data_IF_773891000632
#
_entry.id   IF_773891000632
#
_cell.length_a   1.000
_cell.length_b   1.000
_cell.length_c   1.000
_cell.angle_alpha   90.00
_cell.angle_beta   90.00
_cell.angle_gamma   90.00
#
_symmetry.space_group_name_H-M   'P 1'
#
loop_
_entity.id
_entity.type
_entity.pdbx_description
1 polymer ?
2 polymer ?
3 non-polymer ?
4 water ?
#
# COMPACT_ATOMS: atom_id res chain seq x y z
N UNK A 1 20.51 13.72 -15.04
CA UNK A 1 19.10 13.43 -14.76
C UNK A 1 18.92 12.84 -13.37
N UNK A 2 17.69 12.90 -12.84
CA UNK A 2 17.38 12.39 -11.49
C UNK A 2 17.41 10.87 -11.40
N UNK A 3 17.97 10.36 -10.30
CA UNK A 3 17.96 8.93 -10.03
C UNK A 3 17.94 8.65 -8.54
N UNK A 4 17.82 7.38 -8.18
CA UNK A 4 17.82 6.98 -6.79
C UNK A 4 17.95 5.47 -6.66
N UNK A 5 18.76 5.04 -5.70
CA UNK A 5 18.91 3.64 -5.37
C UNK A 5 18.99 3.57 -3.86
N UNK A 6 17.89 3.17 -3.23
CA UNK A 6 17.78 3.21 -1.78
C UNK A 6 17.81 1.81 -1.19
N UNK A 7 18.76 1.57 -0.30
CA UNK A 7 18.91 0.27 0.34
C UNK A 7 18.26 0.28 1.72
N UNK A 8 17.75 -0.88 2.13
CA UNK A 8 17.03 -1.00 3.38
C UNK A 8 17.91 -0.58 4.56
N UNK A 9 17.32 0.18 5.48
CA UNK A 9 18.00 0.53 6.72
C UNK A 9 17.65 -0.48 7.80
N UNK A 10 18.59 -1.38 8.08
CA UNK A 10 18.38 -2.46 9.03
C UNK A 10 17.89 -1.93 10.38
N UNK A 11 18.61 -0.96 10.93
CA UNK A 11 18.33 -0.42 12.25
C UNK A 11 16.83 -0.22 12.47
N UNK A 12 16.14 0.33 11.47
CA UNK A 12 14.72 0.63 11.58
C UNK A 12 13.89 -0.30 10.70
N UNK A 13 13.42 -1.40 11.29
CA UNK A 13 12.57 -2.34 10.58
C UNK A 13 11.49 -2.88 11.53
N UNK A 14 10.24 -2.45 11.32
CA UNK A 14 9.11 -2.87 12.17
C UNK A 14 9.03 -4.38 12.35
N UNK A 15 8.46 -4.82 13.47
CA UNK A 15 8.33 -6.24 13.78
C UNK A 15 6.86 -6.66 13.79
N UNK A 16 6.24 -6.66 12.62
CA UNK A 16 4.84 -7.02 12.51
C UNK A 16 4.58 -8.06 11.43
N UNK A 17 3.30 -8.20 11.06
CA UNK A 17 2.90 -9.19 10.07
C UNK A 17 2.11 -8.57 8.92
N UNK A 18 1.15 -7.69 9.26
CA UNK A 18 0.33 -7.02 8.25
C UNK A 18 1.16 -6.00 7.48
N UNK A 19 0.56 -5.44 6.43
CA UNK A 19 1.26 -4.46 5.59
C UNK A 19 1.82 -3.31 6.42
N UNK A 20 3.02 -2.86 6.05
CA UNK A 20 3.61 -1.68 6.65
C UNK A 20 4.45 -0.94 5.63
N UNK A 21 4.59 0.37 5.81
CA UNK A 21 5.45 1.16 4.95
C UNK A 21 6.87 1.15 5.51
N UNK A 22 7.81 0.68 4.70
CA UNK A 22 9.22 0.71 5.08
C UNK A 22 9.69 2.16 5.08
N UNK A 23 9.85 2.71 6.27
CA UNK A 23 10.06 4.16 6.42
C UNK A 23 11.50 4.54 6.70
N UNK A 24 12.46 3.68 6.34
CA UNK A 24 13.86 3.96 6.60
C UNK A 24 14.78 3.31 5.57
N UNK A 25 15.45 4.14 4.77
CA UNK A 25 16.39 3.65 3.78
C UNK A 25 17.67 4.47 3.82
N UNK A 26 18.76 3.88 3.34
CA UNK A 26 20.03 4.59 3.19
C UNK A 26 20.03 5.30 1.84
N UNK A 27 20.72 6.44 1.77
CA UNK A 27 20.78 7.20 0.53
C UNK A 27 22.19 7.73 0.22
N UNK A 28 23.16 7.37 1.04
CA UNK A 28 24.53 7.87 0.86
C UNK A 28 25.56 6.94 1.49
N UNK A 29 25.46 5.66 1.20
CA UNK A 29 26.43 4.67 1.67
C UNK A 29 26.30 3.39 0.85
N UNK A 30 27.43 2.74 0.62
CA UNK A 30 27.44 1.56 -0.24
C UNK A 30 26.92 1.91 -1.62
N UNK A 31 25.94 1.14 -2.11
CA UNK A 31 25.36 1.39 -3.41
C UNK A 31 24.23 2.43 -3.33
N UNK A 32 23.83 2.75 -2.10
CA UNK A 32 22.76 3.72 -1.92
C UNK A 32 23.18 5.11 -2.41
N UNK A 33 22.30 5.74 -3.19
CA UNK A 33 22.62 7.02 -3.81
C UNK A 33 21.34 7.73 -4.26
N UNK A 34 21.40 9.05 -4.36
CA UNK A 34 20.25 9.83 -4.76
C UNK A 34 20.66 11.13 -5.44
N UNK A 35 19.96 11.48 -6.51
CA UNK A 35 20.28 12.69 -7.28
C UNK A 35 19.00 13.36 -7.75
N UNK A 36 18.87 14.65 -7.45
CA UNK A 36 17.72 15.43 -7.87
C UNK A 36 16.39 14.79 -7.47
N UNK A 37 16.43 14.00 -6.41
CA UNK A 37 15.22 13.49 -5.77
C UNK A 37 15.45 13.66 -4.27
N UNK A 38 14.37 13.73 -3.50
CA UNK A 38 14.50 13.86 -2.05
C UNK A 38 13.82 12.70 -1.33
N UNK A 39 14.38 12.30 -0.20
CA UNK A 39 13.85 11.19 0.57
C UNK A 39 13.48 11.66 1.98
N UNK A 40 12.37 11.15 2.50
CA UNK A 40 11.92 11.51 3.83
C UNK A 40 11.10 10.38 4.47
N UNK A 41 11.77 9.59 5.31
CA UNK A 41 11.12 8.49 6.02
C UNK A 41 10.39 7.52 5.08
N UNK A 42 11.11 7.04 4.08
CA UNK A 42 10.58 6.01 3.19
C UNK A 42 9.85 6.56 1.98
N UNK A 43 9.58 7.85 1.99
CA UNK A 43 8.89 8.48 0.86
C UNK A 43 9.88 9.15 -0.08
N UNK A 44 10.03 8.56 -1.27
CA UNK A 44 10.89 9.15 -2.30
C UNK A 44 10.11 10.19 -3.09
N UNK A 45 10.46 11.46 -2.90
CA UNK A 45 9.73 12.56 -3.52
C UNK A 45 10.35 12.92 -4.87
N UNK A 46 9.49 13.12 -5.87
CA UNK A 46 9.93 13.51 -7.19
C UNK A 46 10.06 15.03 -7.27
N UNK A 47 11.18 15.50 -7.82
CA UNK A 47 11.42 16.93 -7.97
C UNK A 47 11.25 17.40 -9.41
N UNK A 48 11.48 16.48 -10.35
CA UNK A 48 11.46 16.82 -11.77
C UNK A 48 10.53 15.90 -12.55
N UNK A 49 9.57 16.50 -13.24
CA UNK A 49 8.67 15.74 -14.12
C UNK A 49 9.45 14.85 -15.07
N UNK A 50 8.80 13.81 -15.57
CA UNK A 50 9.42 12.92 -16.53
C UNK A 50 8.88 11.51 -16.41
N UNK A 51 9.22 10.67 -17.38
CA UNK A 51 8.89 9.26 -17.30
C UNK A 51 10.04 8.53 -16.63
N UNK A 52 9.76 7.96 -15.46
CA UNK A 52 10.77 7.25 -14.70
C UNK A 52 10.58 5.75 -14.82
N UNK A 53 11.69 5.02 -14.77
CA UNK A 53 11.62 3.58 -14.58
C UNK A 53 11.80 3.29 -13.10
N UNK A 54 10.88 2.51 -12.54
CA UNK A 54 10.92 2.19 -11.12
C UNK A 54 11.14 0.71 -10.93
N UNK A 55 11.93 0.35 -9.93
CA UNK A 55 12.21 -1.05 -9.62
C UNK A 55 12.33 -1.25 -8.11
N UNK A 56 12.19 -2.51 -7.69
CA UNK A 56 12.32 -2.84 -6.27
C UNK A 56 12.67 -4.32 -6.12
N UNK A 57 13.69 -4.59 -5.31
CA UNK A 57 14.05 -5.95 -4.97
C UNK A 57 13.91 -6.15 -3.47
N UNK A 58 13.14 -7.16 -3.07
CA UNK A 58 12.90 -7.44 -1.66
C UNK A 58 13.24 -8.90 -1.35
N UNK A 59 14.01 -9.11 -0.29
CA UNK A 59 14.37 -10.45 0.13
C UNK A 59 13.84 -10.77 1.53
N UNK A 60 13.18 -11.92 1.65
CA UNK A 60 12.74 -12.42 2.94
C UNK A 60 13.58 -13.62 3.33
N UNK A 61 13.77 -13.82 4.64
CA UNK A 61 14.53 -14.95 5.13
C UNK A 61 14.13 -15.25 6.57
N UNK A 62 14.29 -16.51 6.97
CA UNK A 62 13.90 -16.91 8.30
C UNK A 62 14.59 -18.20 8.71
N UNK A 63 14.79 -18.37 10.02
CA UNK A 63 15.32 -19.60 10.58
C UNK A 63 14.28 -20.23 11.50
N UNK A 64 14.00 -21.51 11.28
CA UNK A 64 13.04 -22.22 12.12
C UNK A 64 13.69 -22.62 13.44
N UNK A 65 13.09 -22.17 14.53
CA UNK A 65 13.61 -22.47 15.86
C UNK A 65 13.31 -23.91 16.24
N UNK A 66 14.21 -24.52 17.01
CA UNK A 66 14.02 -25.90 17.45
C UNK A 66 12.61 -26.10 17.97
N UNK A 67 11.90 -27.07 17.40
CA UNK A 67 10.53 -27.32 17.77
C UNK A 67 9.59 -26.29 17.16
N UNK A 68 9.51 -26.29 15.84
CA UNK A 68 8.69 -25.32 15.12
C UNK A 68 7.35 -25.93 14.71
N UNK A 69 6.39 -25.06 14.42
CA UNK A 69 5.06 -25.48 14.01
C UNK A 69 5.12 -26.33 12.74
N UNK A 70 4.11 -27.19 12.53
CA UNK A 70 4.05 -28.06 11.34
C UNK A 70 3.82 -27.28 10.06
N UNK A 71 3.23 -26.08 10.17
CA UNK A 71 2.99 -25.25 9.00
C UNK A 71 2.99 -23.76 9.36
N UNK A 72 3.38 -22.93 8.40
CA UNK A 72 3.38 -21.48 8.57
C UNK A 72 3.09 -20.81 7.24
N UNK A 73 1.82 -20.74 6.87
CA UNK A 73 1.41 -20.18 5.59
C UNK A 73 1.54 -18.67 5.58
N UNK A 74 2.57 -18.17 4.91
CA UNK A 74 2.86 -16.75 4.88
C UNK A 74 2.46 -16.10 3.55
N UNK A 75 2.20 -14.81 3.60
CA UNK A 75 2.06 -14.01 2.40
C UNK A 75 3.23 -13.05 2.31
N UNK A 76 4.17 -13.35 1.41
CA UNK A 76 5.31 -12.47 1.19
C UNK A 76 5.01 -11.59 -0.02
N UNK A 77 4.64 -10.34 0.24
CA UNK A 77 4.24 -9.43 -0.82
C UNK A 77 4.98 -8.10 -0.76
N UNK A 78 5.15 -7.48 -1.92
CA UNK A 78 5.68 -6.12 -2.00
C UNK A 78 4.70 -5.26 -2.78
N UNK A 79 4.58 -4.00 -2.38
CA UNK A 79 3.76 -3.04 -3.11
C UNK A 79 4.53 -1.76 -3.30
N UNK A 80 4.63 -1.31 -4.55
CA UNK A 80 5.22 -0.01 -4.86
C UNK A 80 4.10 1.00 -5.03
N UNK A 81 4.02 1.94 -4.09
CA UNK A 81 2.90 2.87 -4.02
C UNK A 81 3.30 4.27 -4.47
N UNK A 82 2.37 4.94 -5.17
CA UNK A 82 2.57 6.34 -5.53
C UNK A 82 1.51 7.19 -4.86
N UNK A 83 1.94 8.32 -4.31
CA UNK A 83 1.02 9.27 -3.69
C UNK A 83 0.97 10.55 -4.52
N UNK A 84 -0.20 10.84 -5.09
CA UNK A 84 -0.37 12.02 -5.91
C UNK A 84 -0.26 13.29 -5.08
N UNK A 85 0.02 14.41 -5.73
CA UNK A 85 0.22 15.68 -5.05
C UNK A 85 -0.93 16.66 -5.32
N UNK A 86 -1.37 16.71 -6.57
CA UNK A 86 -2.45 17.62 -6.95
C UNK A 86 -3.81 17.14 -6.44
N UNK A 87 -3.84 15.92 -5.94
CA UNK A 87 -5.04 15.38 -5.32
C UNK A 87 -4.65 14.25 -4.35
N UNK A 88 -5.13 14.34 -3.10
CA UNK A 88 -4.78 13.30 -2.11
C UNK A 88 -5.24 11.92 -2.55
N UNK A 89 -4.30 11.08 -2.96
CA UNK A 89 -4.62 9.75 -3.45
C UNK A 89 -3.39 8.86 -3.48
N UNK A 90 -3.53 7.64 -2.94
CA UNK A 90 -2.46 6.66 -2.96
C UNK A 90 -2.91 5.41 -3.69
N UNK A 91 -2.08 4.93 -4.61
CA UNK A 91 -2.42 3.77 -5.41
C UNK A 91 -1.18 2.93 -5.72
N UNK A 92 -1.39 1.63 -5.89
CA UNK A 92 -0.31 0.71 -6.21
C UNK A 92 0.12 0.83 -7.66
N UNK A 93 1.41 1.13 -7.87
CA UNK A 93 1.99 1.11 -9.20
C UNK A 93 2.25 -0.34 -9.61
N UNK A 94 2.87 -1.09 -8.70
CA UNK A 94 3.24 -2.48 -8.96
C UNK A 94 3.08 -3.31 -7.70
N UNK A 95 2.96 -4.63 -7.87
CA UNK A 95 2.87 -5.53 -6.74
C UNK A 95 3.39 -6.91 -7.14
N UNK A 96 4.09 -7.57 -6.22
CA UNK A 96 4.60 -8.91 -6.46
C UNK A 96 4.78 -9.71 -5.19
N UNK A 97 5.14 -10.98 -5.35
CA UNK A 97 5.39 -11.86 -4.21
C UNK A 97 4.75 -13.22 -4.41
N UNK A 98 4.64 -13.98 -3.33
CA UNK A 98 3.97 -15.27 -3.38
C UNK A 98 3.59 -15.74 -2.00
N UNK A 99 2.70 -16.74 -1.95
CA UNK A 99 2.40 -17.43 -0.72
C UNK A 99 3.52 -18.43 -0.47
N UNK A 100 3.78 -18.73 0.80
CA UNK A 100 4.86 -19.65 1.16
C UNK A 100 4.50 -20.48 2.39
N UNK A 101 4.95 -21.72 2.39
CA UNK A 101 4.80 -22.57 3.56
C UNK A 101 6.17 -22.78 4.21
N UNK A 102 6.51 -21.89 5.12
CA UNK A 102 7.79 -21.97 5.82
C UNK A 102 7.66 -22.72 7.13
N UNK A 103 7.28 -23.99 7.04
CA UNK A 103 7.10 -24.82 8.23
C UNK A 103 8.45 -25.14 8.87
N UNK A 104 8.45 -26.08 9.81
CA UNK A 104 9.66 -26.42 10.54
C UNK A 104 10.47 -27.56 9.94
N UNK A 105 9.93 -28.19 8.90
CA UNK A 105 10.63 -29.31 8.27
C UNK A 105 11.96 -28.86 7.69
N UNK A 106 11.95 -27.73 7.00
CA UNK A 106 13.17 -27.12 6.49
C UNK A 106 13.67 -26.10 7.50
N UNK A 107 14.94 -26.20 7.87
CA UNK A 107 15.50 -25.31 8.88
C UNK A 107 15.54 -23.86 8.43
N UNK A 108 15.98 -23.63 7.18
CA UNK A 108 16.12 -22.28 6.67
C UNK A 108 15.23 -22.02 5.45
N UNK A 109 14.82 -20.76 5.29
CA UNK A 109 13.96 -20.37 4.18
C UNK A 109 14.41 -19.03 3.61
N UNK A 110 14.38 -18.92 2.29
CA UNK A 110 14.73 -17.67 1.61
C UNK A 110 13.78 -17.44 0.44
N UNK A 111 13.52 -16.17 0.13
CA UNK A 111 12.68 -15.82 -1.01
C UNK A 111 12.80 -14.33 -1.32
N UNK A 112 12.93 -14.00 -2.60
CA UNK A 112 13.06 -12.61 -3.02
C UNK A 112 12.06 -12.24 -4.10
N UNK A 113 11.62 -10.99 -4.09
CA UNK A 113 10.66 -10.50 -5.07
C UNK A 113 11.28 -9.36 -5.87
N UNK A 114 10.95 -9.29 -7.15
CA UNK A 114 11.43 -8.22 -8.00
C UNK A 114 10.31 -7.66 -8.87
N UNK A 115 10.12 -6.35 -8.79
CA UNK A 115 9.13 -5.66 -9.62
C UNK A 115 9.80 -4.52 -10.37
N UNK A 116 9.34 -4.27 -11.58
CA UNK A 116 9.89 -3.22 -12.41
C UNK A 116 8.84 -2.61 -13.31
N UNK A 117 8.87 -1.29 -13.49
CA UNK A 117 7.87 -0.61 -14.28
C UNK A 117 8.32 0.73 -14.84
N UNK A 118 7.53 1.23 -15.79
CA UNK A 118 7.80 2.48 -16.48
C UNK A 118 6.60 3.39 -16.28
N UNK A 119 6.79 4.47 -15.53
CA UNK A 119 5.66 5.31 -15.12
C UNK A 119 5.94 6.80 -15.31
N UNK A 120 4.85 7.56 -15.50
CA UNK A 120 4.92 9.00 -15.65
C UNK A 120 4.76 9.65 -14.27
N UNK A 121 5.78 10.39 -13.84
CA UNK A 121 5.76 11.01 -12.53
C UNK A 121 5.81 12.53 -12.61
N UNK A 122 5.22 13.18 -11.60
CA UNK A 122 5.22 14.64 -11.52
C UNK A 122 5.93 15.09 -10.25
N UNK A 123 6.49 16.29 -10.29
CA UNK A 123 7.14 16.86 -9.12
C UNK A 123 6.15 16.97 -7.97
N UNK A 124 6.51 16.41 -6.82
CA UNK A 124 5.64 16.45 -5.65
C UNK A 124 5.09 15.07 -5.32
N UNK A 125 4.96 14.22 -6.33
CA UNK A 125 4.49 12.86 -6.12
C UNK A 125 5.55 12.07 -5.35
N UNK A 126 5.10 11.20 -4.46
CA UNK A 126 6.00 10.44 -3.62
C UNK A 126 5.86 8.95 -3.86
N UNK A 127 6.99 8.23 -3.85
CA UNK A 127 6.98 6.78 -4.01
C UNK A 127 7.39 6.13 -2.69
N UNK A 128 6.69 5.06 -2.33
CA UNK A 128 6.98 4.34 -1.09
C UNK A 128 6.80 2.85 -1.28
N UNK A 129 7.52 2.07 -0.49
CA UNK A 129 7.44 0.61 -0.54
C UNK A 129 6.61 0.09 0.63
N UNK A 130 5.73 -0.86 0.35
CA UNK A 130 4.95 -1.54 1.38
C UNK A 130 5.17 -3.03 1.28
N UNK A 131 5.28 -3.70 2.42
CA UNK A 131 5.49 -5.14 2.44
C UNK A 131 4.79 -5.80 3.62
N UNK A 132 4.54 -7.09 3.49
CA UNK A 132 4.02 -7.89 4.58
C UNK A 132 5.19 -8.60 5.26
N UNK A 133 4.99 -9.02 6.50
CA UNK A 133 6.04 -9.70 7.26
C UNK A 133 7.39 -9.01 7.13
N UNK A 134 7.45 -7.73 7.52
CA UNK A 134 8.68 -6.92 7.46
C UNK A 134 9.77 -7.44 8.40
N UNK A 135 9.37 -8.20 9.41
CA UNK A 135 10.31 -8.76 10.37
C UNK A 135 11.19 -9.84 9.74
N UNK A 136 10.77 -10.34 8.58
CA UNK A 136 11.52 -11.38 7.88
C UNK A 136 12.46 -10.81 6.82
N UNK A 137 12.50 -9.49 6.70
CA UNK A 137 13.30 -8.84 5.66
C UNK A 137 14.80 -9.07 5.84
N UNK A 138 15.48 -9.31 4.72
CA UNK A 138 16.94 -9.42 4.70
C UNK A 138 17.51 -8.00 4.68
N UNK A 139 18.38 -7.67 5.65
CA UNK A 139 18.88 -6.29 5.81
C UNK A 139 20.01 -5.91 4.84
N UNK A 140 20.50 -6.85 4.04
CA UNK A 140 21.62 -6.57 3.14
C UNK A 140 21.27 -5.59 2.03
N UNK A 141 22.23 -4.76 1.64
CA UNK A 141 22.03 -3.75 0.62
C UNK A 141 21.83 -4.36 -0.77
N UNK A 142 22.35 -5.58 -0.95
CA UNK A 142 22.22 -6.27 -2.23
C UNK A 142 20.93 -7.09 -2.26
N UNK A 143 20.18 -7.04 -1.16
CA UNK A 143 18.99 -7.88 -1.01
C UNK A 143 17.71 -7.06 -1.08
N UNK A 144 17.58 -6.07 -0.19
CA UNK A 144 16.37 -5.28 -0.10
C UNK A 144 16.63 -3.81 -0.47
N UNK A 145 16.19 -3.42 -1.66
CA UNK A 145 16.38 -2.07 -2.15
C UNK A 145 15.30 -1.69 -3.14
N UNK A 146 15.17 -0.40 -3.40
CA UNK A 146 14.32 0.07 -4.49
C UNK A 146 14.87 1.39 -5.03
N UNK A 147 14.69 1.61 -6.32
CA UNK A 147 15.25 2.79 -6.96
C UNK A 147 14.39 3.35 -8.07
N UNK A 148 14.91 4.37 -8.73
CA UNK A 148 14.21 5.05 -9.80
C UNK A 148 15.19 5.93 -10.57
N UNK A 149 15.02 6.00 -11.88
CA UNK A 149 15.82 6.91 -12.70
C UNK A 149 15.04 7.41 -13.90
N UNK A 150 15.13 8.71 -14.14
CA UNK A 150 14.39 9.35 -15.22
C UNK A 150 14.91 8.86 -16.58
N UNK A 151 13.99 8.65 -17.51
CA UNK A 151 14.34 8.14 -18.83
C UNK A 151 14.00 9.16 -19.93
N UNK A 152 12.81 9.73 -19.86
CA UNK A 152 12.36 10.70 -20.86
C UNK A 152 11.64 11.86 -20.20
N UNK A 153 11.49 12.96 -20.93
CA UNK A 153 10.69 14.09 -20.47
C UNK A 153 9.23 13.81 -20.78
N UNK A 154 8.34 14.64 -20.23
CA UNK A 154 6.91 14.49 -20.49
C UNK A 154 6.50 15.28 -21.73
N UNK B 7 -16.17 26.51 -5.08
CA UNK B 7 -16.03 27.70 -4.26
C UNK B 7 -14.68 27.72 -3.56
N UNK B 8 -13.85 26.71 -3.81
CA UNK B 8 -12.51 26.66 -3.27
C UNK B 8 -11.54 27.23 -4.31
N UNK B 9 -10.47 27.86 -3.84
CA UNK B 9 -9.59 28.60 -4.72
C UNK B 9 -8.10 28.27 -4.56
N UNK B 10 -7.40 28.21 -5.70
CA UNK B 10 -5.95 28.11 -5.73
C UNK B 10 -5.47 29.22 -6.66
N UNK B 11 -4.24 29.15 -7.16
CA UNK B 11 -3.74 30.22 -8.04
C UNK B 11 -2.52 29.85 -8.90
N UNK B 12 -2.69 29.87 -10.22
CA UNK B 12 -1.57 29.79 -11.17
C UNK B 12 -1.11 31.18 -11.62
N UNK B 13 -0.23 31.25 -12.61
CA UNK B 13 0.25 32.54 -13.11
C UNK B 13 0.86 32.43 -14.50
N UNK B 14 0.71 33.49 -15.29
CA UNK B 14 1.42 33.64 -16.55
C UNK B 14 1.72 35.11 -16.82
N UNK B 15 0.68 35.89 -17.06
CA UNK B 15 0.81 37.32 -17.26
C UNK B 15 0.65 38.08 -15.95
N UNK B 16 -0.01 37.43 -14.99
CA UNK B 16 -0.22 38.01 -13.67
C UNK B 16 -0.91 36.98 -12.79
N UNK B 17 -0.32 36.69 -11.63
CA UNK B 17 -0.83 35.65 -10.74
C UNK B 17 -2.24 36.01 -10.27
N UNK B 18 -3.11 35.01 -10.23
CA UNK B 18 -4.51 35.22 -9.83
C UNK B 18 -5.09 33.92 -9.29
N UNK B 19 -6.14 34.06 -8.48
CA UNK B 19 -6.80 32.88 -7.91
C UNK B 19 -7.96 32.44 -8.80
N UNK B 20 -8.36 31.18 -8.64
CA UNK B 20 -9.45 30.62 -9.44
C UNK B 20 -9.97 29.31 -8.86
N UNK B 21 -11.17 28.92 -9.27
CA UNK B 21 -11.85 27.78 -8.69
C UNK B 21 -11.18 26.45 -8.99
N UNK B 22 -11.17 25.57 -7.99
CA UNK B 22 -10.73 24.20 -8.17
C UNK B 22 -11.81 23.42 -8.90
N UNK B 23 -11.48 22.21 -9.35
CA UNK B 23 -12.45 21.35 -10.00
C UNK B 23 -13.21 20.52 -8.97
N UNK B 24 -14.53 20.45 -9.13
CA UNK B 24 -15.38 19.71 -8.21
C UNK B 24 -15.20 18.21 -8.41
N UNK B 25 -15.64 17.42 -7.42
CA UNK B 25 -15.59 15.95 -7.57
C UNK B 25 -16.41 15.52 -8.78
N UNK B 26 -15.95 14.47 -9.45
CA UNK B 26 -16.60 13.99 -10.66
C UNK B 26 -16.02 14.59 -11.93
N UNK B 27 -15.08 15.52 -11.77
CA UNK B 27 -14.46 16.18 -12.91
C UNK B 27 -12.95 16.30 -12.72
N UNK B 28 -12.26 16.60 -13.81
CA UNK B 28 -10.82 16.85 -13.77
C UNK B 28 -10.52 18.17 -14.46
N UNK B 29 -9.39 18.78 -14.09
CA UNK B 29 -8.99 20.07 -14.66
C UNK B 29 -8.40 19.88 -16.05
N UNK B 30 -9.00 20.53 -17.04
CA UNK B 30 -8.51 20.42 -18.42
C UNK B 30 -7.78 21.69 -18.86
N UNK B 31 -8.22 22.84 -18.33
CA UNK B 31 -7.56 24.12 -18.63
C UNK B 31 -7.68 25.08 -17.45
N UNK B 32 -6.54 25.65 -17.05
CA UNK B 32 -6.51 26.59 -15.94
C UNK B 32 -7.37 27.81 -16.22
N UNK B 33 -7.71 28.54 -15.16
CA UNK B 33 -8.48 29.75 -15.30
C UNK B 33 -7.64 30.85 -15.92
N UNK B 34 -8.17 31.50 -16.94
CA UNK B 34 -7.51 32.65 -17.53
C UNK B 34 -8.20 33.91 -17.05
N UNK B 35 -7.56 35.05 -17.25
CA UNK B 35 -8.16 36.33 -16.87
C UNK B 35 -9.56 36.46 -17.45
N UNK B 36 -9.81 35.74 -18.54
CA UNK B 36 -11.08 35.83 -19.26
C UNK B 36 -12.03 34.69 -18.89
N UNK B 37 -11.48 33.50 -18.69
CA UNK B 37 -12.31 32.31 -18.45
C UNK B 37 -12.13 31.72 -17.06
N UNK B 38 -13.18 31.05 -16.58
CA UNK B 38 -13.14 30.35 -15.30
C UNK B 38 -12.49 28.98 -15.50
N UNK B 39 -12.02 28.38 -14.43
CA UNK B 39 -11.37 27.08 -14.51
C UNK B 39 -12.24 26.09 -15.29
N UNK B 40 -11.68 25.51 -16.34
CA UNK B 40 -12.40 24.55 -17.16
C UNK B 40 -12.31 23.16 -16.53
N UNK B 41 -13.47 22.58 -16.22
CA UNK B 41 -13.52 21.27 -15.60
C UNK B 41 -14.40 20.33 -16.42
N UNK B 42 -13.90 19.13 -16.67
CA UNK B 42 -14.60 18.16 -17.50
C UNK B 42 -14.89 16.90 -16.71
N UNK B 43 -16.10 16.35 -16.86
CA UNK B 43 -16.46 15.12 -16.12
C UNK B 43 -15.44 14.00 -16.33
N UNK B 44 -15.21 13.21 -15.29
CA UNK B 44 -14.27 12.10 -15.35
C UNK B 44 -14.68 11.10 -16.43
N UNK B 45 -13.71 10.61 -17.20
CA UNK B 45 -14.02 9.58 -18.19
C UNK B 45 -14.46 8.29 -17.51
N UNK B 46 -14.96 7.33 -18.28
CA UNK B 46 -15.45 6.07 -17.73
C UNK B 46 -14.33 5.34 -16.98
N UNK B 47 -14.71 4.65 -15.90
CA UNK B 47 -13.77 3.87 -15.09
C UNK B 47 -12.75 4.76 -14.39
N UNK B 48 -13.19 5.93 -13.95
CA UNK B 48 -12.33 6.84 -13.18
C UNK B 48 -13.20 7.70 -12.28
N UNK B 49 -12.58 8.44 -11.37
CA UNK B 49 -13.34 9.22 -10.41
C UNK B 49 -12.51 10.30 -9.72
N UNK B 50 -13.20 11.15 -8.97
CA UNK B 50 -12.57 12.17 -8.13
C UNK B 50 -13.50 12.42 -6.94
N UNK B 51 -12.93 12.45 -5.74
CA UNK B 51 -13.75 12.50 -4.52
C UNK B 51 -13.47 13.71 -3.64
N UNK B 52 -12.96 14.79 -4.24
CA UNK B 52 -12.67 16.01 -3.49
C UNK B 52 -12.31 17.16 -4.43
N UNK B 53 -12.25 18.36 -3.89
CA UNK B 53 -11.81 19.53 -4.65
C UNK B 53 -10.31 19.43 -4.86
N UNK B 54 -9.86 19.54 -6.10
CA UNK B 54 -8.48 19.24 -6.45
C UNK B 54 -7.99 20.12 -7.58
N UNK B 55 -6.73 19.88 -7.98
CA UNK B 55 -6.12 20.61 -9.09
C UNK B 55 -5.57 19.66 -10.15
N UNK B 56 -5.62 18.36 -9.87
CA UNK B 56 -5.09 17.36 -10.81
C UNK B 56 -5.75 17.49 -12.18
N UNK B 57 -4.95 17.29 -13.22
CA UNK B 57 -5.46 17.34 -14.59
C UNK B 57 -5.86 15.95 -15.08
N UNK B 58 -5.96 15.00 -14.16
CA UNK B 58 -6.35 13.64 -14.51
C UNK B 58 -7.11 12.98 -13.37
N UNK B 59 -8.15 12.21 -13.73
CA UNK B 59 -8.96 11.51 -12.74
C UNK B 59 -8.24 10.28 -12.19
N UNK B 60 -8.69 9.80 -11.03
CA UNK B 60 -8.11 8.65 -10.39
C UNK B 60 -8.77 7.36 -10.89
N UNK B 61 -7.96 6.40 -11.28
CA UNK B 61 -8.47 5.14 -11.83
C UNK B 61 -9.17 4.31 -10.77
N UNK B 62 -10.30 3.72 -11.13
CA UNK B 62 -11.03 2.85 -10.21
C UNK B 62 -10.31 1.52 -10.09
N UNK B 63 -9.85 1.23 -8.87
CA UNK B 63 -9.06 0.02 -8.62
C UNK B 63 -8.95 -0.21 -7.12
N UNK B 64 -8.64 -1.45 -6.71
CA UNK B 64 -8.40 -2.59 -7.60
C UNK B 64 -9.66 -3.38 -7.91
N UNK B 65 -9.48 -4.47 -8.65
CA UNK B 65 -10.57 -5.41 -8.91
C UNK B 65 -10.89 -6.17 -7.63
N UNK B 66 -12.14 -6.56 -7.47
CA UNK B 66 -12.56 -7.33 -6.30
C UNK B 66 -11.98 -8.74 -6.31
N UNK B 67 -11.48 -9.19 -5.16
CA UNK B 67 -10.86 -10.50 -5.05
C UNK B 67 -11.88 -11.64 -5.15
N UNK B 68 -11.42 -12.87 -4.93
CA UNK B 68 -12.23 -14.06 -5.15
C UNK B 68 -13.47 -14.12 -4.26
N UNK B 69 -13.27 -14.01 -2.95
CA UNK B 69 -14.37 -14.12 -2.01
C UNK B 69 -14.87 -12.75 -1.57
N UNK B 70 -14.90 -11.81 -2.52
CA UNK B 70 -15.37 -10.46 -2.24
C UNK B 70 -16.59 -10.12 -3.08
N UNK B 71 -17.38 -9.16 -2.61
CA UNK B 71 -18.51 -8.65 -3.35
C UNK B 71 -18.33 -7.16 -3.57
N UNK B 72 -19.03 -6.61 -4.56
CA UNK B 72 -19.01 -5.17 -4.80
C UNK B 72 -20.08 -4.49 -3.95
N UNK B 73 -19.67 -3.87 -2.85
CA UNK B 73 -20.59 -3.14 -2.00
C UNK B 73 -21.09 -1.91 -2.74
N UNK B 74 -20.15 -1.08 -3.19
CA UNK B 74 -20.48 0.12 -3.95
C UNK B 74 -19.72 0.11 -5.27
N UNK B 75 -20.46 0.13 -6.37
CA UNK B 75 -19.85 0.14 -7.70
C UNK B 75 -19.07 1.43 -7.92
N UNK B 76 -18.30 1.47 -9.01
CA UNK B 76 -17.49 2.63 -9.33
C UNK B 76 -18.35 3.78 -9.84
N UNK B 77 -18.09 4.97 -9.32
CA UNK B 77 -18.81 6.17 -9.73
C UNK B 77 -17.82 7.30 -10.00
N UNK B 78 -18.26 8.34 -10.70
CA UNK B 78 -17.39 9.47 -10.99
C UNK B 78 -17.00 10.22 -9.71
N UNK B 79 -17.72 9.99 -8.62
CA UNK B 79 -17.46 10.67 -7.37
C UNK B 79 -16.76 9.80 -6.34
N UNK B 80 -16.90 8.48 -6.45
CA UNK B 80 -16.30 7.55 -5.50
C UNK B 80 -15.70 6.32 -6.15
N UNK B 81 -14.72 5.72 -5.49
CA UNK B 81 -14.05 4.53 -5.99
C UNK B 81 -14.89 3.28 -5.73
N UNK B 82 -14.56 2.19 -6.43
CA UNK B 82 -15.15 0.90 -6.17
C UNK B 82 -14.88 0.50 -4.73
N UNK B 83 -15.86 -0.13 -4.10
CA UNK B 83 -15.71 -0.60 -2.72
C UNK B 83 -16.01 -2.10 -2.64
N UNK B 84 -14.99 -2.88 -2.31
CA UNK B 84 -15.13 -4.33 -2.22
C UNK B 84 -15.17 -4.78 -0.76
N UNK B 85 -15.97 -5.81 -0.50
CA UNK B 85 -16.13 -6.34 0.85
C UNK B 85 -16.05 -7.87 0.82
N UNK B 86 -15.43 -8.44 1.85
CA UNK B 86 -15.27 -9.90 1.92
C UNK B 86 -16.54 -10.58 2.40
N UNK B 87 -16.66 -11.87 2.10
CA UNK B 87 -17.81 -12.66 2.50
C UNK B 87 -17.98 -12.64 4.02
N UNK B 88 -19.08 -13.23 4.48
CA UNK B 88 -19.34 -13.32 5.91
C UNK B 88 -18.43 -14.36 6.53
N UNK B 89 -17.79 -13.99 7.63
CA UNK B 89 -16.88 -14.89 8.33
C UNK B 89 -15.45 -14.75 7.85
N UNK B 90 -15.18 -13.73 7.04
CA UNK B 90 -13.84 -13.52 6.51
C UNK B 90 -13.43 -12.05 6.64
N UNK B 91 -12.13 -11.79 6.49
CA UNK B 91 -11.60 -10.44 6.53
C UNK B 91 -10.42 -10.33 5.57
N UNK B 92 -10.16 -9.13 5.07
CA UNK B 92 -9.10 -8.93 4.10
C UNK B 92 -7.73 -8.87 4.77
N UNK B 93 -6.89 -9.86 4.46
CA UNK B 93 -5.52 -9.91 4.96
C UNK B 93 -4.55 -9.92 3.78
N UNK B 94 -3.92 -8.77 3.55
CA UNK B 94 -3.01 -8.60 2.41
C UNK B 94 -3.73 -8.81 1.07
N UNK B 95 -3.73 -10.04 0.56
CA UNK B 95 -4.28 -10.32 -0.77
C UNK B 95 -5.54 -11.18 -0.74
N UNK B 96 -5.82 -11.81 0.39
CA UNK B 96 -6.90 -12.80 0.45
C UNK B 96 -7.85 -12.59 1.61
N UNK B 97 -9.09 -13.04 1.41
CA UNK B 97 -10.10 -13.01 2.46
C UNK B 97 -9.98 -14.27 3.31
N UNK B 98 -9.20 -14.18 4.39
CA UNK B 98 -9.00 -15.32 5.28
C UNK B 98 -10.14 -15.41 6.29
N UNK B 99 -10.36 -16.62 6.80
CA UNK B 99 -11.37 -16.85 7.81
C UNK B 99 -10.92 -16.23 9.13
N UNK B 100 -11.88 -15.86 9.97
CA UNK B 100 -11.57 -15.29 11.27
C UNK B 100 -10.92 -16.34 12.17
N UNK B 101 -9.98 -15.90 13.01
CA UNK B 101 -9.26 -16.80 13.91
C UNK B 101 -10.23 -17.65 14.72
N UNK B 102 -9.80 -18.86 15.07
CA UNK B 102 -10.61 -19.77 15.86
C UNK B 102 -9.94 -20.04 17.21
N UNK B 103 -10.55 -19.54 18.28
CA UNK B 103 -10.01 -19.71 19.62
C UNK B 103 -9.89 -21.20 19.97
N UNK B 104 -8.70 -21.62 20.42
CA UNK B 104 -8.46 -23.02 20.78
C UNK B 104 -9.20 -23.44 22.05
N UNK B 105 -9.14 -24.73 22.41
CA UNK B 105 -9.78 -25.22 23.63
C UNK B 105 -9.29 -24.48 24.87
N UNK B 106 -10.17 -23.73 25.50
CA UNK B 106 -9.82 -22.95 26.68
C UNK B 106 -9.80 -21.46 26.40
N UNK B 107 -10.25 -21.08 25.20
CA UNK B 107 -10.30 -19.68 24.81
C UNK B 107 -11.60 -19.36 24.10
N UNK B 108 -12.13 -18.17 24.35
CA UNK B 108 -13.38 -17.74 23.75
C UNK B 108 -13.27 -16.34 23.18
N UNK B 109 -13.78 -16.16 21.96
CA UNK B 109 -13.74 -14.86 21.30
C UNK B 109 -14.42 -13.79 22.16
N UNK B 110 -13.83 -12.60 22.17
CA UNK B 110 -14.39 -11.48 22.92
C UNK B 110 -14.89 -10.38 21.98
N UNK B 111 -14.22 -10.23 20.84
CA UNK B 111 -14.62 -9.24 19.84
C UNK B 111 -14.86 -9.90 18.49
N UNK B 112 -15.99 -9.55 17.87
CA UNK B 112 -16.36 -10.13 16.58
C UNK B 112 -15.35 -9.75 15.51
N UNK B 113 -15.52 -10.33 14.32
CA UNK B 113 -14.61 -10.10 13.22
C UNK B 113 -15.23 -9.28 12.09
N UNK B 114 -14.78 -8.04 11.97
CA UNK B 114 -15.23 -7.17 10.89
C UNK B 114 -14.60 -7.63 9.58
N UNK B 115 -15.28 -7.37 8.45
CA UNK B 115 -14.68 -7.71 7.15
C UNK B 115 -13.34 -7.00 6.88
N UNK B 116 -12.92 -6.13 7.79
CA UNK B 116 -11.63 -5.46 7.65
C UNK B 116 -10.70 -5.77 8.83
N UNK B 117 -11.18 -6.54 9.79
CA UNK B 117 -10.38 -6.87 10.98
C UNK B 117 -10.66 -8.28 11.47
N UNK B 118 -9.63 -8.92 12.00
CA UNK B 118 -9.74 -10.30 12.49
C UNK B 118 -10.33 -10.33 13.90
N UNK B 119 -10.83 -11.51 14.29
CA UNK B 119 -11.44 -11.66 15.61
C UNK B 119 -10.39 -11.64 16.71
N UNK B 120 -10.72 -10.99 17.83
CA UNK B 120 -9.83 -10.93 18.97
C UNK B 120 -10.24 -11.94 20.03
N UNK B 121 -9.32 -12.82 20.40
CA UNK B 121 -9.58 -13.83 21.42
C UNK B 121 -8.94 -13.43 22.75
N UNK B 122 -9.32 -14.13 23.81
CA UNK B 122 -8.80 -13.84 25.14
C UNK B 122 -9.20 -14.96 26.11
N UNK B 123 -8.32 -15.24 27.07
CA UNK B 123 -8.59 -16.29 28.05
C UNK B 123 -9.72 -15.87 28.97
N UNK B 124 -10.50 -16.87 29.42
CA UNK B 124 -11.65 -16.62 30.26
C UNK B 124 -11.22 -16.37 31.70
N UNK B 125 -12.03 -15.62 32.47
CA UNK B 125 -11.74 -15.38 33.89
C UNK B 125 -12.02 -16.62 34.74
N UNK B 126 -11.71 -16.55 36.02
CA UNK B 126 -11.89 -17.68 36.92
C UNK B 126 -13.36 -18.11 36.97
N UNK B 127 -13.59 -19.41 36.81
CA UNK B 127 -14.93 -19.96 36.86
C UNK B 127 -15.47 -20.31 35.47
N UNK B 128 -14.66 -20.07 34.45
CA UNK B 128 -15.06 -20.36 33.07
C UNK B 128 -14.18 -21.42 32.45
N UNK B 129 -14.79 -22.30 31.67
CA UNK B 129 -14.06 -23.35 30.97
C UNK B 129 -14.74 -23.65 29.63
N UNK B 130 -14.39 -22.87 28.62
CA UNK B 130 -15.00 -23.01 27.29
C UNK B 130 -14.63 -24.34 26.66
N UNK B 131 -13.33 -24.58 26.51
CA UNK B 131 -12.84 -25.81 25.91
C UNK B 131 -13.54 -26.11 24.59
N UNK B 132 -13.41 -25.20 23.64
CA UNK B 132 -14.06 -25.38 22.34
C UNK B 132 -13.29 -24.66 21.24
N UNK B 133 -13.23 -25.26 20.05
CA UNK B 133 -12.58 -24.65 18.90
C UNK B 133 -13.62 -23.93 18.05
N UNK B 134 -14.04 -22.75 18.51
CA UNK B 134 -15.06 -21.98 17.83
C UNK B 134 -14.69 -20.50 17.74
N UNK B 135 -15.00 -19.90 16.60
CA UNK B 135 -14.79 -18.46 16.40
C UNK B 135 -16.11 -17.72 16.50
N UNK B 136 -17.12 -18.39 17.08
CA UNK B 136 -18.45 -17.83 17.18
C UNK B 136 -19.09 -18.26 18.49
N UNK B 137 -18.33 -18.17 19.58
CA UNK B 137 -18.82 -18.55 20.89
C UNK B 137 -17.90 -18.04 22.00
N UNK B 138 -18.46 -17.37 23.01
CA UNK B 138 -17.68 -16.85 24.14
C UNK B 138 -17.43 -17.92 25.20
N UNK B 139 -17.00 -17.49 26.39
CA UNK B 139 -16.76 -18.41 27.49
C UNK B 139 -18.06 -18.68 28.26
N UNK B 140 -18.25 -19.94 28.65
CA UNK B 140 -19.46 -20.33 29.37
C UNK B 140 -19.15 -20.58 30.85
N UNK B 141 -20.13 -20.30 31.70
CA UNK B 141 -19.97 -20.50 33.13
C UNK B 141 -20.37 -21.91 33.54
#
# INVERSE_FOLDING_TARGET
QPFAHLTINAASIPSGSHKVTLSSWYHDRGWAKISNMTLSNGKLRVNQDGFYYLYANICFRHHETSGSVPTDYLQLMVYVVKTSIKIPSSHNLMKGGSTKNWSGNSEFHFYSINVGGFFKLRAGEEISIQVSNPSLLDPDQDATYFGAFKVQDID
ETLPPKYLHYDPETGHQLLCDKCAPGTYLKQHCTVRRKTLCVPCPDHSYTDSWHTSDECVYCSPVCKELQSVKQECNRTHNRVCECEEGRYLEIEFCLKHRSCPPGSGVVQAGTPERNTVCKKCPDGFFSGETSSKAPCIKHTNCSTFGLLLIQKGNATHDNVCSGNREATQKCGIASSVLPR
#
